data_IF_620794116579
#
_entry.id   IF_620794116579
#
_cell.length_a   1.000
_cell.length_b   1.000
_cell.length_c   1.000
_cell.angle_alpha   90.00
_cell.angle_beta   90.00
_cell.angle_gamma   90.00
#
_symmetry.space_group_name_H-M   'P 1'
#
loop_
_entity.id
_entity.type
_entity.pdbx_description
1 polymer ?
#
# COMPACT_ATOMS: atom_id res chain seq x y z
N UNK A 1 -17.71 19.94 1.86
CA UNK A 1 -17.90 18.58 2.48
C UNK A 1 -16.95 17.13 2.04
N UNK A 2 -15.39 17.90 1.41
CA UNK A 2 -14.79 16.68 0.63
C UNK A 2 -13.78 16.25 1.68
N UNK A 3 -13.12 17.30 2.22
CA UNK A 3 -11.78 16.72 3.01
C UNK A 3 -12.24 15.96 4.41
N UNK A 4 -13.49 15.90 4.69
CA UNK A 4 -13.89 14.83 6.07
C UNK A 4 -13.78 13.61 5.21
N UNK A 5 -13.92 13.57 3.73
CA UNK A 5 -13.85 11.63 3.92
C UNK A 5 -12.24 11.05 3.85
N UNK A 6 -11.23 12.53 3.12
CA UNK A 6 -10.05 11.89 3.50
C UNK A 6 -9.10 11.53 4.32
N UNK A 7 -9.60 12.29 5.60
CA UNK A 7 -9.31 11.68 6.95
C UNK A 7 -9.96 10.96 7.71
N UNK A 8 -11.10 9.99 6.64
CA UNK A 8 -11.46 8.66 7.25
C UNK A 8 -10.52 7.25 6.60
N UNK A 9 -9.55 7.69 6.04
CA UNK A 9 -8.60 6.38 5.46
C UNK A 9 -7.65 6.84 5.54
N UNK A 10 -6.51 5.52 5.61
CA UNK A 10 -5.48 4.94 6.42
C UNK A 10 -4.50 5.83 5.16
N UNK A 11 -3.56 6.07 5.56
CA UNK A 11 -2.26 7.10 4.64
C UNK A 11 -1.77 6.17 3.51
N UNK A 12 -2.18 4.76 3.17
CA UNK A 12 -2.08 4.01 2.00
C UNK A 12 -3.85 3.81 1.35
N UNK A 13 -4.51 5.03 1.90
CA UNK A 13 -6.05 5.00 0.75
C UNK A 13 -6.64 3.88 1.66
N UNK A 14 -6.08 2.61 2.04
CA UNK A 14 -7.28 2.06 2.55
C UNK A 14 -7.97 2.21 3.64
N UNK A 15 -9.17 1.59 3.66
CA UNK A 15 -10.35 1.25 5.04
C UNK A 15 -9.72 1.25 6.33
N UNK A 16 -9.77 1.59 7.61
CA UNK A 16 -8.66 1.64 8.68
C UNK A 16 -10.01 0.08 9.10
N UNK A 17 -9.53 -0.45 10.01
CA UNK A 17 -10.31 -1.35 11.07
C UNK A 17 -11.56 -0.80 11.56
N UNK A 18 -12.93 -1.54 11.83
CA UNK A 18 -13.58 -0.77 12.30
C UNK A 18 -14.26 -1.69 13.99
N UNK A 19 -14.78 -0.94 15.00
CA UNK A 19 -15.22 -1.60 15.63
C UNK A 19 -16.46 -2.23 15.52
N UNK A 20 -17.30 -3.41 16.47
CA UNK A 20 -18.32 -4.28 16.29
C UNK A 20 -19.45 -2.99 15.74
N UNK A 21 -19.34 -1.93 16.19
CA UNK A 21 -20.27 -0.88 16.68
C UNK A 21 -19.96 -0.21 14.75
N UNK A 22 -19.12 -0.21 14.49
CA UNK A 22 -19.15 0.09 13.39
C UNK A 22 -17.93 1.53 12.78
N UNK A 23 -17.65 1.69 14.22
CA UNK A 23 -17.31 2.83 14.11
C UNK A 23 -15.52 2.64 13.77
N UNK A 24 -14.42 3.78 13.68
CA UNK A 24 -13.09 3.46 13.18
C UNK A 24 -12.54 3.49 14.46
N UNK A 25 -11.85 1.96 14.29
CA UNK A 25 -10.74 1.49 15.47
C UNK A 25 -9.53 2.74 15.94
N UNK A 26 -9.21 3.53 17.17
CA UNK A 26 -8.48 3.85 17.12
C UNK A 26 -7.50 3.05 18.23
N UNK A 27 -6.03 3.86 18.26
CA UNK A 27 -4.94 3.16 19.08
C UNK A 27 -3.94 3.98 19.33
N UNK A 28 -3.23 3.73 21.05
CA UNK A 28 -2.23 4.12 21.45
C UNK A 28 -0.88 3.21 20.61
N UNK A 29 -0.64 2.32 20.57
CA UNK A 29 0.12 0.96 20.00
C UNK A 29 -0.60 0.19 18.99
N UNK A 30 0.14 -0.98 18.47
CA UNK A 30 0.30 -1.92 17.67
C UNK A 30 -0.97 -2.94 18.48
N UNK A 31 -0.62 -3.27 19.57
CA UNK A 31 -1.60 -4.60 20.34
C UNK A 31 -3.06 -3.81 20.65
N UNK A 32 -3.15 -2.76 20.02
CA UNK A 32 -4.55 -2.31 20.26
C UNK A 32 -5.34 -2.80 18.89
N UNK A 33 -4.70 -3.07 17.68
CA UNK A 33 -4.93 -3.67 16.46
C UNK A 33 -5.22 -5.01 16.52
N UNK A 34 -6.32 -5.57 15.38
CA UNK A 34 -6.07 -6.78 14.95
C UNK A 34 -5.14 -7.35 14.66
N UNK A 35 -4.26 -8.52 14.36
CA UNK A 35 -3.77 -9.07 13.83
C UNK A 35 -2.88 -8.67 12.14
N UNK A 36 -4.18 -7.87 11.59
CA UNK A 36 -3.40 -7.88 9.96
C UNK A 36 -3.20 -6.18 9.93
N UNK A 37 -3.54 -5.25 11.14
CA UNK A 37 -3.30 -3.75 11.66
C UNK A 37 -2.20 -3.88 12.43
N UNK A 38 -1.64 -2.16 11.60
CA UNK A 38 -0.81 -1.26 12.70
C UNK A 38 -1.11 -0.32 13.27
N UNK A 39 -1.44 -0.17 14.14
CA UNK A 39 -1.59 1.46 14.73
C UNK A 39 -0.34 2.66 14.05
N UNK A 40 -1.16 3.20 13.33
CA UNK A 40 -0.34 4.10 12.12
C UNK A 40 -1.54 5.35 12.75
N UNK A 41 -0.56 6.70 12.79
CA UNK A 41 -0.72 8.13 12.70
C UNK A 41 -1.33 8.70 11.29
N UNK A 42 -2.26 9.57 11.75
CA UNK A 42 -2.86 10.02 10.21
C UNK A 42 -2.73 11.35 9.73
N UNK A 43 -2.20 12.21 8.92
CA UNK A 43 -1.45 12.83 8.67
C UNK A 43 -2.50 14.06 8.76
N UNK A 44 -1.99 15.03 8.98
CA UNK A 44 -2.85 16.09 9.11
C UNK A 44 -4.50 16.26 10.14
N UNK A 45 -4.27 14.91 11.07
CA UNK A 45 -5.05 14.66 11.86
C UNK A 45 -5.16 14.66 13.50
N UNK A 46 -4.79 15.80 14.10
CA UNK A 46 -4.54 15.97 15.55
C UNK A 46 -6.08 16.53 16.60
N UNK A 47 -6.06 16.14 17.79
CA UNK A 47 -6.91 15.83 18.94
C UNK A 47 -6.38 16.96 19.98
N UNK A 48 -6.42 17.84 20.04
CA UNK A 48 -6.10 18.87 21.56
C UNK A 48 -4.31 18.64 21.15
N UNK A 49 -3.80 18.70 20.42
CA UNK A 49 -2.08 18.39 20.10
C UNK A 49 -1.98 17.46 19.75
N UNK A 50 -2.66 16.05 19.99
CA UNK A 50 -2.71 14.99 20.26
C UNK A 50 -2.18 14.34 18.70
N UNK A 51 -1.60 13.31 18.70
CA UNK A 51 -1.86 12.78 16.87
C UNK A 51 -2.61 11.56 16.99
N UNK A 52 -3.76 11.95 15.91
CA UNK A 52 -4.82 10.55 15.73
C UNK A 52 -3.91 9.61 15.06
N UNK A 53 -4.45 8.08 15.60
CA UNK A 53 -4.01 6.93 15.06
C UNK A 53 -4.98 5.89 15.20
N UNK A 54 -5.05 5.35 13.89
CA UNK A 54 -6.16 4.49 13.18
C UNK A 54 -5.41 3.06 13.28
N UNK A 55 -5.97 2.06 13.70
CA UNK A 55 -5.73 0.50 13.14
C UNK A 55 -5.75 0.72 11.48
N UNK A 56 -4.47 0.42 10.95
CA UNK A 56 -4.56 0.28 9.35
C UNK A 56 -4.09 -0.69 8.81
N UNK A 57 -4.73 -1.28 7.89
CA UNK A 57 -4.25 -2.57 7.70
C UNK A 57 -2.73 -2.40 7.10
N UNK A 58 -1.83 -3.80 7.46
CA UNK A 58 -0.77 -3.80 6.78
C UNK A 58 -0.10 -3.59 5.31
N UNK A 59 0.69 -3.65 5.31
CA UNK A 59 1.18 -3.80 3.68
C UNK A 59 1.34 -5.36 3.11
N UNK A 60 1.26 -6.06 4.21
CA UNK A 60 1.37 -7.79 4.38
C UNK A 60 -0.08 -8.02 4.14
N UNK A 61 -0.59 -7.16 5.14
CA UNK A 61 -2.13 -7.60 5.10
C UNK A 61 -3.05 -7.27 3.62
N UNK A 62 -2.74 -6.26 3.20
CA UNK A 62 -3.40 -5.56 1.33
C UNK A 62 -2.13 -6.78 0.37
N UNK A 63 -1.23 -6.79 -0.01
CA UNK A 63 -0.72 -6.89 -1.28
C UNK A 63 -0.49 -8.59 -1.07
N UNK A 64 -0.84 -9.29 0.13
CA UNK A 64 -0.90 -10.84 -0.33
C UNK A 64 -2.38 -11.48 -0.89
N UNK A 65 -3.16 -10.49 -0.52
CA UNK A 65 -4.42 -11.01 -1.04
C UNK A 65 -4.56 -11.22 -2.36
N UNK A 66 -5.18 -12.27 -2.49
CA UNK A 66 -6.04 -12.88 -4.35
C UNK A 66 -6.35 -11.02 -5.01
N UNK A 67 -6.71 -11.20 -6.24
CA UNK A 67 -6.87 -10.28 -6.79
C UNK A 67 -8.61 -10.74 -6.64
N UNK A 68 -9.61 -9.99 -6.57
CA UNK A 68 -10.85 -10.05 -6.28
C UNK A 68 -11.77 -9.34 -7.40
N UNK A 69 -11.96 -9.35 -8.40
CA UNK A 69 -12.82 -8.29 -9.50
C UNK A 69 -14.78 -8.32 -9.15
N UNK A 70 -14.94 -8.55 -7.82
CA UNK A 70 -15.87 -8.47 -7.64
C UNK A 70 -16.79 -9.57 -7.99
N UNK A 71 -18.08 -10.02 -7.64
CA UNK A 71 -18.94 -10.84 -7.78
C UNK A 71 -20.72 -10.54 -7.73
N UNK A 72 -21.49 -11.28 -8.05
CA UNK A 72 -22.57 -11.33 -7.75
C UNK A 72 -23.54 -10.07 -8.71
N UNK A 73 -24.99 -9.76 -8.14
CA UNK A 73 -25.71 -8.75 -8.73
C UNK A 73 -25.04 -7.33 -8.57
N UNK A 74 -24.68 -6.62 -9.42
CA UNK A 74 -24.41 -5.53 -9.23
C UNK A 74 -24.55 -3.96 -9.70
N UNK A 75 -25.98 -4.09 -9.58
CA UNK A 75 -26.90 -2.93 -10.09
C UNK A 75 -26.01 -2.53 -11.06
N UNK A 76 -25.73 -3.12 -12.56
CA UNK A 76 -25.68 -2.09 -14.04
C UNK A 76 -24.47 -1.62 -13.27
N UNK A 77 -23.51 -1.60 -12.35
CA UNK A 77 -22.07 -1.09 -12.67
C UNK A 77 -21.17 -1.91 -13.59
N UNK A 78 -20.20 -0.82 -13.81
CA UNK A 78 -19.58 -0.78 -15.18
C UNK A 78 -18.05 -1.19 -13.69
N UNK A 79 -17.90 -2.50 -15.03
CA UNK A 79 -15.96 -2.54 -14.99
C UNK A 79 -15.41 -1.79 -14.79
N UNK A 80 -14.26 -0.83 -13.68
CA UNK A 80 -13.47 -0.42 -13.45
C UNK A 80 -11.98 -0.60 -14.24
N UNK A 81 -11.14 0.24 -14.68
CA UNK A 81 -9.59 -0.49 -14.80
C UNK A 81 -8.90 0.16 -13.45
N UNK A 82 -8.96 -1.15 -12.73
CA UNK A 82 -7.92 -1.13 -11.25
C UNK A 82 -6.31 -1.70 -11.54
N UNK A 83 -5.61 -1.37 -10.25
CA UNK A 83 -4.16 -2.22 -10.41
C UNK A 83 -4.42 -3.25 -8.89
N UNK A 84 -3.80 -4.54 -9.40
CA UNK A 84 -3.68 -5.06 -8.19
C UNK A 84 -2.10 -5.52 -7.86
N UNK A 85 -1.51 -6.20 -6.76
CA UNK A 85 -0.14 -6.58 -6.67
C UNK A 85 -0.31 -8.12 -7.01
N UNK A 86 0.45 -8.43 -8.03
CA UNK A 86 0.93 -9.92 -8.13
C UNK A 86 2.03 -10.47 -6.99
N UNK A 87 1.20 -10.88 -6.61
CA UNK A 87 2.66 -11.55 -5.61
C UNK A 87 3.93 -12.68 -6.04
N UNK A 88 3.02 -13.38 -7.55
CA UNK A 88 3.74 -14.19 -8.46
C UNK A 88 4.54 -14.10 -8.98
N UNK A 89 4.00 -12.60 -9.61
CA UNK A 89 5.25 -11.20 -10.59
C UNK A 89 5.74 -10.67 -9.73
N UNK A 90 5.65 -10.49 -8.27
CA UNK A 90 5.96 -9.46 -7.66
C UNK A 90 6.13 -8.44 -8.27
N UNK A 91 4.65 -7.81 -9.17
CA UNK A 91 4.28 -7.00 -9.72
C UNK A 91 3.11 -6.13 -9.92
N UNK A 92 2.71 -4.98 -9.65
CA UNK A 92 1.08 -4.45 -9.79
C UNK A 92 1.17 -4.89 -11.38
N UNK A 93 -0.19 -5.01 -11.76
CA UNK A 93 -1.09 -5.84 -12.95
C UNK A 93 -2.46 -4.71 -12.82
N UNK A 94 -2.52 -4.71 -14.14
CA UNK A 94 -3.59 -4.36 -14.38
C UNK A 94 -5.01 -5.18 -14.42
N UNK A 95 -6.21 -5.08 -13.74
CA UNK A 95 -7.71 -5.58 -13.70
C UNK A 95 -9.05 -4.71 -14.32
N UNK A 96 -9.70 -6.00 -14.18
CA UNK A 96 -11.10 -5.00 -14.10
C UNK A 96 -12.11 -5.40 -13.38
N UNK A 97 -12.68 -4.63 -12.41
CA UNK A 97 -13.13 -4.54 -11.17
C UNK A 97 -14.35 -4.38 -11.04
N UNK A 98 -15.36 -4.83 -10.80
CA UNK A 98 -16.73 -4.67 -10.25
C UNK A 98 -16.91 -4.30 -9.04
N UNK A 99 -17.07 -3.03 -8.92
CA UNK A 99 -17.21 -2.63 -7.44
C UNK A 99 -18.70 -2.85 -6.34
N UNK A 100 -18.92 -4.26 -6.61
CA UNK A 100 -19.69 -5.15 -5.59
C UNK A 100 -19.17 -5.81 -4.63
N UNK A 101 -19.92 -7.20 -4.31
CA UNK A 101 -19.50 -7.97 -3.15
C UNK A 101 -18.07 -8.60 -3.26
N UNK A 102 -17.43 -8.87 -2.52
CA UNK A 102 -16.21 -9.43 -2.37
C UNK A 102 -15.27 -9.03 -3.30
N UNK A 103 -14.63 -7.57 -3.13
CA UNK A 103 -13.92 -6.96 -3.73
C UNK A 103 -13.42 -6.79 -2.12
N UNK A 104 -11.68 -6.93 -2.59
CA UNK A 104 -10.72 -6.44 -0.97
C UNK A 104 -9.79 -5.34 -1.55
N UNK A 105 -9.15 -5.17 -0.44
CA UNK A 105 -8.48 -4.03 -0.61
C UNK A 105 -7.06 -4.19 -1.77
N UNK A 106 -6.56 -5.41 -1.83
CA UNK A 106 -5.35 -5.29 -3.25
C UNK A 106 -5.88 -4.85 -4.14
N UNK A 107 -6.77 -3.57 -4.76
CA UNK A 107 -7.16 -2.90 -5.46
C UNK A 107 -6.79 -1.34 -5.75
N UNK A 108 -6.53 -0.66 -6.04
CA UNK A 108 -5.48 0.99 -6.12
C UNK A 108 -5.88 1.07 -7.46
N UNK A 109 -6.48 2.59 -7.58
CA UNK A 109 -6.96 3.30 -8.73
C UNK A 109 -5.96 3.29 -9.69
N UNK A 110 -4.80 3.98 -9.61
CA UNK A 110 -3.68 3.70 -10.51
C UNK A 110 -2.74 2.84 -10.28
N UNK A 111 -1.83 2.91 -10.95
CA UNK A 111 -0.03 1.54 -10.89
C UNK A 111 0.75 2.35 -9.80
N UNK A 112 0.74 3.75 -9.54
CA UNK A 112 1.70 3.96 -8.80
C UNK A 112 1.42 3.98 -7.70
N UNK A 113 0.19 3.75 -7.05
CA UNK A 113 -0.85 3.67 -5.64
C UNK A 113 0.12 2.45 -5.86
N UNK A 114 -0.78 1.67 -6.38
CA UNK A 114 -0.29 -0.06 -6.24
C UNK A 114 1.15 -0.03 -5.92
N UNK A 115 2.33 0.51 -6.77
CA UNK A 115 3.80 0.50 -6.49
C UNK A 115 4.23 0.89 -5.66
N UNK A 116 3.75 2.21 -5.24
CA UNK A 116 3.71 2.71 -3.89
C UNK A 116 3.65 1.97 -2.89
N UNK A 117 2.25 1.25 -2.33
CA UNK A 117 1.77 0.25 -1.79
C UNK A 117 2.94 -0.99 -1.91
N UNK A 118 2.88 -1.66 -3.00
CA UNK A 118 2.98 -3.15 -2.91
C UNK A 118 4.31 -3.41 -2.99
N UNK A 119 5.29 -2.66 -3.80
CA UNK A 119 6.38 -3.05 -4.91
C UNK A 119 7.32 -1.92 -3.76
N UNK A 120 7.33 -0.95 -2.98
CA UNK A 120 8.14 -0.77 -2.51
C UNK A 120 8.20 -0.20 -1.22
N UNK A 121 7.98 -1.75 -0.66
CA UNK A 121 7.95 -2.00 0.85
C UNK A 121 9.17 -2.01 1.62
N UNK A 122 10.57 -1.50 1.01
CA UNK A 122 11.95 -1.54 1.81
C UNK A 122 12.16 -0.50 1.86
N UNK A 123 12.03 0.54 1.03
CA UNK A 123 12.27 2.06 0.92
C UNK A 123 12.16 3.18 1.93
N UNK A 124 12.54 3.56 2.34
CA UNK A 124 11.86 4.91 3.01
C UNK A 124 11.26 5.63 2.13
N UNK A 125 10.57 6.38 2.88
CA UNK A 125 9.67 8.01 2.27
C UNK A 125 10.58 8.51 1.34
N UNK A 126 10.24 9.03 0.36
CA UNK A 126 11.27 9.93 -0.97
C UNK A 126 12.33 8.51 -1.57
N UNK A 127 12.61 7.48 -1.14
CA UNK A 127 13.56 6.57 -1.65
C UNK A 127 12.49 6.12 -2.48
N UNK A 128 13.22 5.36 -3.81
CA UNK A 128 12.58 4.98 -4.68
C UNK A 128 13.39 3.43 -4.65
N UNK A 129 13.20 2.68 -5.41
CA UNK A 129 13.53 1.09 -5.62
C UNK A 129 14.31 1.28 -6.90
N UNK A 130 15.35 0.95 -6.96
CA UNK A 130 16.45 0.61 -8.20
C UNK A 130 15.78 -0.27 -9.32
N UNK A 131 15.26 -0.01 -10.41
CA UNK A 131 15.19 -1.13 -11.22
C UNK A 131 16.04 -0.85 -12.74
N UNK A 132 15.81 -2.39 -12.56
CA UNK A 132 16.98 -2.33 -14.14
C UNK A 132 16.26 -3.64 -15.01
N UNK A 133 16.00 -2.84 -16.49
CA UNK A 133 15.36 -3.72 -17.41
C UNK A 133 14.17 -4.59 -16.96
N UNK A 134 13.29 -3.33 -15.69
CA UNK A 134 12.25 -4.07 -15.43
C UNK A 134 12.14 -4.67 -14.53
N UNK A 135 12.97 -5.22 -13.89
CA UNK A 135 13.29 -5.56 -12.69
C UNK A 135 13.85 -4.74 -11.56
N UNK A 136 13.73 -5.22 -9.57
CA UNK A 136 14.68 -4.69 -9.06
C UNK A 136 15.88 -5.11 -8.93
N UNK A 137 16.39 -4.28 -8.65
CA UNK A 137 17.81 -4.64 -8.05
C UNK A 137 17.78 -5.28 -6.79
N UNK A 138 18.46 -6.39 -6.78
CA UNK A 138 18.61 -7.30 -5.46
C UNK A 138 20.41 -6.94 -5.03
N UNK A 139 20.52 -6.78 -3.77
CA UNK A 139 21.73 -6.70 -3.05
C UNK A 139 21.96 -7.65 -2.23
N UNK A 140 23.19 -7.93 -2.07
CA UNK A 140 23.70 -8.92 -0.29
C UNK A 140 24.93 -9.28 -1.16
N UNK A 141 25.36 -10.44 -1.91
CA UNK A 141 26.71 -10.44 -2.89
C UNK A 141 27.25 -9.71 -3.28
N UNK A 142 26.19 -8.63 -4.16
CA UNK A 142 26.67 -7.22 -5.25
C UNK A 142 26.21 -6.17 -4.31
N UNK A 143 26.88 -5.68 -4.68
CA UNK A 143 26.27 -3.73 -3.22
C UNK A 143 25.60 -3.21 -4.48
N UNK A 144 24.78 -2.16 -3.59
CA UNK A 144 24.01 -1.13 -4.72
C UNK A 144 25.11 -0.05 -5.26
N UNK A 145 24.70 0.58 -6.31
CA UNK A 145 25.66 1.69 -6.75
C UNK A 145 25.49 2.77 -5.72
N UNK A 146 26.15 4.24 -6.64
CA UNK A 146 26.12 5.19 -5.67
C UNK A 146 25.22 5.66 -5.89
N UNK A 147 24.63 6.36 -4.12
CA UNK A 147 23.35 7.10 -3.93
C UNK A 147 22.12 5.90 -3.59
N UNK A 148 22.50 4.82 -3.49
CA UNK A 148 21.61 3.42 -3.38
C UNK A 148 22.14 2.86 -1.87
N UNK A 149 21.32 2.64 -1.22
CA UNK A 149 21.47 1.90 -0.05
C UNK A 149 20.58 0.38 -0.03
N UNK A 150 21.89 -0.62 0.57
CA UNK A 150 20.84 -1.89 0.91
C UNK A 150 19.87 -2.17 1.98
N UNK A 151 18.77 -2.65 1.72
CA UNK A 151 17.66 -3.04 2.31
C UNK A 151 16.76 -3.61 2.45
N UNK A 152 16.47 -4.31 3.64
CA UNK A 152 15.37 -5.92 3.48
C UNK A 152 14.27 -5.54 3.10
N UNK A 153 13.87 -6.25 1.99
CA UNK A 153 11.83 -6.15 1.81
C UNK A 153 11.45 -7.17 2.97
N UNK A 154 10.68 -6.98 4.36
CA UNK A 154 10.47 -7.67 5.02
C UNK A 154 9.20 -8.78 4.61
N UNK A 155 8.21 -7.92 3.14
CA UNK A 155 7.13 -8.56 2.24
C UNK A 155 7.78 -9.86 1.90
N UNK A 156 9.19 -9.53 1.35
CA UNK A 156 9.15 -10.63 -0.57
C UNK A 156 10.62 -11.31 -0.06
N UNK A 157 10.94 -10.86 1.36
CA UNK A 157 11.89 -11.86 2.28
C UNK A 157 13.58 -11.39 1.28
N UNK A 158 13.82 -10.26 0.67
CA UNK A 158 14.95 -10.16 -0.04
C UNK A 158 15.74 -9.20 0.41
N UNK A 159 16.90 -8.61 -0.04
CA UNK A 159 17.78 -7.44 0.04
C UNK A 159 17.11 -6.42 -1.39
N UNK A 160 17.06 -5.34 -1.05
CA UNK A 160 17.14 -4.59 -2.78
C UNK A 160 17.58 -3.15 -2.47
N UNK A 161 18.08 -2.30 -3.33
CA UNK A 161 18.51 -0.63 -3.44
C UNK A 161 17.51 -0.26 -3.53
N UNK A 162 17.61 0.36 -2.22
CA UNK A 162 16.48 1.71 -2.40
C UNK A 162 17.68 3.28 -2.22
N UNK A 163 17.22 3.87 -2.97
CA UNK A 163 18.08 5.64 -3.25
C UNK A 163 17.06 6.67 -4.21
N UNK A 164 17.98 7.28 -4.03
CA UNK A 164 17.56 8.79 -4.41
C UNK A 164 18.10 8.36 -6.51
N UNK A 165 16.69 8.23 -7.30
CA UNK A 165 17.20 8.51 -8.22
C UNK A 165 18.56 9.74 -8.71
N UNK A 166 19.57 9.67 -9.41
CA UNK A 166 20.09 10.73 -10.03
C UNK A 166 19.90 10.92 -11.02
N UNK A 167 19.16 10.20 -11.68
CA UNK A 167 18.17 10.52 -12.83
C UNK A 167 16.66 10.63 -12.91
N UNK A 168 16.58 11.86 -12.75
CA UNK A 168 15.09 12.06 -12.42
C UNK A 168 14.18 11.75 -13.47
N UNK A 169 13.52 10.51 -13.87
CA UNK A 169 12.58 10.06 -15.01
C UNK A 169 11.28 10.64 -13.72
N UNK A 170 10.94 11.52 -14.03
CA UNK A 170 9.60 12.13 -13.99
C UNK A 170 9.00 11.58 -15.56
N UNK A 171 8.33 9.80 -15.23
CA UNK A 171 7.23 9.56 -16.27
C UNK A 171 6.26 10.34 -16.29
N UNK A 172 6.18 11.09 -17.45
CA UNK A 172 5.26 12.11 -18.05
C UNK A 172 3.93 11.13 -18.33
#
# INVERSE_FOLDING_TARGET
>A
MHLMKYLEKCPSGADPQRTPEGNIAWCTNDTDCSERHSCTAIDGLMHFGIQIRYCCPTRMSICLLPPQPGYGDCDNKKPKLMYYFDATRLRCQPFKVLECLGVNQNRFNTEEECVAQCERTACKAGESLLVEDGAVRLCGAEACPPTYICRYDALFRRHVCCGYSSLGNFVK
#
